data_IF_537719383901
#
_entry.id   IF_537719383901
#
_cell.length_a   1.000
_cell.length_b   1.000
_cell.length_c   1.000
_cell.angle_alpha   90.00
_cell.angle_beta   90.00
_cell.angle_gamma   90.00
#
_symmetry.space_group_name_H-M   'P 1'
#
loop_
_entity.id
_entity.type
_entity.pdbx_description
1 polymer ?
#
# COMPACT_ATOMS: atom_id res chain seq x y z
N UNK A 1 -18.53 -8.37 27.80
CA UNK A 1 -17.42 -9.54 27.44
C UNK A 1 -16.42 -9.19 26.78
N UNK A 2 -16.27 -7.26 25.84
CA UNK A 2 -15.22 -7.36 25.17
C UNK A 2 -14.62 -6.91 25.91
N UNK A 3 -13.99 -6.45 26.96
CA UNK A 3 -13.20 -5.87 27.97
C UNK A 3 -11.91 -6.85 27.86
N UNK A 4 -12.28 -7.98 28.11
CA UNK A 4 -11.59 -8.98 27.87
C UNK A 4 -10.55 -9.15 26.66
N UNK A 5 -11.48 -9.09 25.69
CA UNK A 5 -10.89 -9.37 24.58
C UNK A 5 -9.43 -8.38 23.84
N UNK A 6 -9.98 -6.93 24.21
CA UNK A 6 -9.33 -5.62 24.08
C UNK A 6 -8.20 -5.82 24.89
N UNK A 7 -7.94 -6.09 26.26
CA UNK A 7 -6.89 -6.40 26.92
C UNK A 7 -5.86 -7.25 26.54
N UNK A 8 -5.94 -8.41 25.91
CA UNK A 8 -5.49 -9.61 25.59
C UNK A 8 -4.90 -8.96 23.97
N UNK A 9 -5.54 -8.39 23.55
CA UNK A 9 -4.95 -7.84 22.07
C UNK A 9 -4.11 -6.92 22.37
N UNK A 10 -3.82 -5.67 23.74
CA UNK A 10 -3.47 -5.05 23.95
C UNK A 10 -1.79 -5.33 24.61
N UNK A 11 -1.73 -6.27 25.06
CA UNK A 11 -0.75 -7.20 25.64
C UNK A 11 0.12 -8.16 24.37
N UNK A 12 -0.55 -8.74 23.53
CA UNK A 12 0.24 -9.36 22.46
C UNK A 12 0.92 -8.43 21.48
N UNK A 13 -0.07 -7.12 21.37
CA UNK A 13 0.59 -6.08 20.49
C UNK A 13 1.89 -5.35 21.07
N UNK A 14 1.95 -5.16 22.01
CA UNK A 14 3.15 -4.70 23.05
C UNK A 14 4.30 -5.65 22.66
N UNK A 15 4.38 -6.79 22.88
CA UNK A 15 5.58 -7.42 22.55
C UNK A 15 5.62 -7.70 21.02
N UNK A 16 4.51 -8.28 20.23
CA UNK A 16 4.89 -8.27 18.95
C UNK A 16 5.25 -6.69 18.12
N UNK A 17 5.10 -5.43 18.65
CA UNK A 17 5.16 -4.37 17.72
C UNK A 17 6.55 -3.83 17.97
N UNK A 18 7.46 -4.11 19.18
CA UNK A 18 8.62 -3.77 19.29
C UNK A 18 9.42 -4.74 18.46
N UNK A 19 9.00 -5.82 18.30
CA UNK A 19 9.88 -7.16 17.67
C UNK A 19 9.55 -7.01 16.46
N UNK A 20 8.73 -7.06 15.89
CA UNK A 20 8.45 -6.45 14.42
C UNK A 20 9.11 -5.00 13.70
N UNK A 21 9.16 -3.86 14.83
CA UNK A 21 9.82 -3.07 14.59
C UNK A 21 11.68 -2.89 14.15
N UNK A 22 12.09 -3.78 15.44
CA UNK A 22 13.40 -4.51 15.42
C UNK A 22 13.72 -5.34 13.81
N UNK A 23 12.96 -5.69 13.09
CA UNK A 23 12.71 -6.13 11.98
C UNK A 23 12.84 -5.55 10.77
N UNK A 24 12.70 -4.56 10.60
CA UNK A 24 12.62 -3.14 10.20
C UNK A 24 14.23 -3.15 9.58
N UNK A 25 14.38 -2.16 8.50
CA UNK A 25 15.50 -1.46 8.43
C UNK A 25 16.06 -0.70 8.78
N UNK A 26 16.75 0.15 9.23
CA UNK A 26 17.31 1.45 9.75
C UNK A 26 17.37 2.22 8.47
N UNK A 27 16.69 3.43 9.24
CA UNK A 27 16.79 4.78 7.85
C UNK A 27 18.45 5.64 7.76
N UNK A 28 18.50 5.94 6.66
CA UNK A 28 18.13 6.69 5.75
C UNK A 28 16.93 5.55 4.25
N UNK A 29 16.17 5.19 4.14
CA UNK A 29 15.42 5.00 3.44
C UNK A 29 15.45 4.85 2.04
N UNK A 30 15.78 4.17 1.12
CA UNK A 30 16.34 4.11 -0.41
C UNK A 30 16.02 3.36 -1.70
N UNK A 31 14.93 2.69 -1.31
CA UNK A 31 14.30 1.92 -2.26
C UNK A 31 15.23 0.27 -2.49
N UNK A 32 16.10 0.30 -1.82
CA UNK A 32 16.93 -1.47 -1.43
C UNK A 32 16.68 -1.89 -0.16
N UNK A 33 15.57 -1.55 0.53
CA UNK A 33 15.27 -2.22 2.05
C UNK A 33 14.72 -3.86 1.45
N UNK A 34 15.54 -4.43 2.59
CA UNK A 34 15.02 -6.16 2.34
C UNK A 34 13.53 -6.63 2.15
N UNK A 35 13.72 -7.53 1.84
CA UNK A 35 12.41 -8.40 1.38
C UNK A 35 11.84 -8.32 3.20
N UNK A 36 12.40 -8.74 4.11
CA UNK A 36 12.14 -8.97 5.45
C UNK A 36 11.49 -7.38 5.75
N UNK A 37 11.89 -6.43 5.44
CA UNK A 37 11.31 -4.96 5.89
C UNK A 37 9.94 -4.94 5.23
N UNK A 38 10.48 -5.25 3.91
CA UNK A 38 9.00 -5.15 2.94
C UNK A 38 8.19 -5.78 3.57
N UNK A 39 7.95 -6.82 4.00
CA UNK A 39 6.62 -8.25 4.20
C UNK A 39 6.27 -7.62 5.84
N UNK A 40 7.43 -7.08 6.48
CA UNK A 40 7.22 -6.68 8.01
C UNK A 40 6.28 -5.49 7.74
N UNK A 41 6.79 -4.44 7.39
CA UNK A 41 5.58 -3.42 6.65
C UNK A 41 4.73 -3.44 6.74
N UNK A 42 4.17 -4.56 5.48
CA UNK A 42 2.74 -5.10 4.74
C UNK A 42 2.21 -5.22 6.46
N UNK A 43 2.55 -6.65 7.16
CA UNK A 43 2.10 -6.42 8.16
C UNK A 43 1.45 -5.61 9.28
N UNK A 44 2.38 -4.99 9.66
CA UNK A 44 2.41 -3.63 10.54
C UNK A 44 0.85 -2.63 10.17
N UNK A 45 1.51 -2.60 8.38
CA UNK A 45 0.15 -1.47 8.18
C UNK A 45 -1.02 -2.56 8.06
N UNK A 46 -1.28 -3.61 8.13
CA UNK A 46 -2.55 -4.34 8.05
C UNK A 46 -2.93 -4.41 9.44
N UNK A 47 -2.12 -4.65 10.44
CA UNK A 47 -2.53 -3.98 11.80
C UNK A 47 -3.06 -3.13 12.19
N UNK A 48 -2.38 -1.66 11.66
CA UNK A 48 -2.53 -0.70 11.61
C UNK A 48 -3.64 0.08 11.26
N UNK A 49 -4.18 -0.79 10.24
CA UNK A 49 -5.70 -0.60 9.51
C UNK A 49 -6.69 -1.55 10.44
N UNK A 50 -6.77 -2.35 11.07
CA UNK A 50 -7.64 -3.35 11.74
C UNK A 50 -7.84 -3.19 12.59
N UNK A 51 -6.85 -2.81 13.80
CA UNK A 51 -6.99 -2.04 14.95
C UNK A 51 -6.66 -0.72 14.98
N UNK A 52 -6.80 0.24 14.84
CA UNK A 52 -6.55 1.31 14.69
C UNK A 52 -6.01 2.39 15.57
N UNK A 53 -7.14 1.84 17.06
CA UNK A 53 -7.14 2.69 18.43
C UNK A 53 -5.91 1.98 19.22
N UNK A 54 -6.11 0.96 18.97
CA UNK A 54 -5.28 -0.10 20.22
C UNK A 54 -3.64 0.03 19.46
N UNK A 55 -3.69 -0.01 18.58
CA UNK A 55 -2.31 0.06 17.71
C UNK A 55 -2.11 1.66 17.98
N UNK A 56 -2.35 2.43 18.33
CA UNK A 56 -1.54 3.95 18.52
C UNK A 56 -1.67 4.14 19.68
N UNK A 57 -2.53 3.42 20.96
CA UNK A 57 -1.90 3.31 22.24
C UNK A 57 -1.03 2.27 22.69
N UNK A 58 -1.09 1.45 21.85
CA UNK A 58 0.55 0.42 21.86
C UNK A 58 1.56 1.46 21.37
N UNK A 59 1.53 2.12 20.58
CA UNK A 59 2.87 2.60 19.80
C UNK A 59 3.11 4.16 20.79
N UNK A 60 2.30 4.39 21.39
CA UNK A 60 2.34 5.65 22.12
C UNK A 60 3.25 5.60 23.51
N UNK A 61 3.39 3.85 24.05
CA UNK A 61 3.77 3.51 25.20
C UNK A 61 5.03 2.60 24.79
N UNK A 62 5.36 2.61 23.56
CA UNK A 62 7.00 2.36 22.96
C UNK A 62 8.06 3.46 23.21
N UNK A 63 9.34 2.89 23.60
CA UNK A 63 10.37 3.56 23.87
C UNK A 63 10.63 4.44 22.39
N UNK A 64 11.44 5.53 23.02
CA UNK A 64 11.44 6.46 21.60
C UNK A 64 11.89 6.35 19.91
N UNK A 65 12.68 5.64 20.74
CA UNK A 65 13.83 4.99 19.19
C UNK A 65 13.25 4.11 18.61
N UNK A 66 12.34 3.13 18.97
CA UNK A 66 11.78 2.10 18.29
C UNK A 66 10.52 2.83 17.95
N UNK A 67 9.62 3.80 18.65
CA UNK A 67 8.82 4.15 17.73
C UNK A 67 9.15 5.37 16.67
N UNK A 68 10.16 6.31 16.56
CA UNK A 68 10.48 7.17 15.61
C UNK A 68 10.99 6.00 14.24
N UNK A 69 11.60 5.38 14.45
CA UNK A 69 11.79 3.80 13.76
C UNK A 69 10.81 3.46 12.57
N UNK A 70 9.53 2.70 13.83
CA UNK A 70 8.81 2.77 13.19
C UNK A 70 7.64 3.42 12.18
N UNK A 71 7.49 5.10 12.75
CA UNK A 71 6.52 5.91 12.50
C UNK A 71 7.71 6.53 10.99
N UNK A 72 9.19 6.49 10.66
CA UNK A 72 9.54 6.87 9.43
C UNK A 72 10.11 5.82 8.53
N UNK A 73 9.64 4.06 9.35
CA UNK A 73 9.26 3.38 7.65
C UNK A 73 7.72 2.95 7.61
N UNK A 74 6.70 3.43 8.24
CA UNK A 74 5.68 3.47 7.76
C UNK A 74 5.25 4.82 6.87
N UNK A 75 5.81 5.89 7.27
CA UNK A 75 5.49 7.05 6.24
C UNK A 75 6.59 6.87 5.02
N UNK A 76 7.54 6.48 4.93
CA UNK A 76 8.14 5.59 3.71
C UNK A 76 7.35 4.90 2.85
N UNK A 77 6.48 4.20 3.48
CA UNK A 77 6.03 3.19 2.91
C UNK A 77 5.03 3.50 1.99
N UNK A 78 3.93 4.74 2.82
CA UNK A 78 2.99 5.50 2.32
C UNK A 78 3.51 6.06 1.34
N UNK A 79 4.55 6.78 1.20
CA UNK A 79 4.99 7.99 0.21
C UNK A 79 5.40 6.35 -0.91
N UNK A 80 6.14 5.98 -0.67
CA UNK A 80 6.44 4.63 -1.85
C UNK A 80 5.59 4.13 -2.65
N UNK A 81 4.14 3.78 -2.00
CA UNK A 81 3.23 3.37 -1.94
C UNK A 81 2.35 4.22 -3.19
N UNK A 82 2.53 5.20 -2.61
CA UNK A 82 1.22 6.50 -3.34
C UNK A 82 2.61 6.80 -4.71
N UNK A 83 3.75 7.26 -4.73
CA UNK A 83 4.28 6.98 -6.03
C UNK A 83 4.17 5.97 -7.21
N UNK A 84 3.87 4.71 -6.56
CA UNK A 84 3.97 3.58 -7.15
C UNK A 84 1.96 3.17 -8.06
N UNK A 85 1.45 3.91 -7.21
CA UNK A 85 0.02 4.04 -7.70
C UNK A 85 0.17 5.19 -8.98
N UNK A 86 0.63 5.71 -8.68
CA UNK A 86 0.77 7.34 -9.40
C UNK A 86 1.39 6.54 -10.75
N UNK A 87 2.45 6.15 -10.92
CA UNK A 87 3.71 5.64 -11.88
C UNK A 87 3.11 4.16 -13.03
N UNK A 88 1.65 3.40 -11.84
CA UNK A 88 0.99 2.50 -12.63
C UNK A 88 -0.07 2.92 -13.44
N UNK A 89 -1.10 4.08 -12.92
CA UNK A 89 -1.75 4.71 -13.88
C UNK A 89 -1.50 5.83 -14.83
N UNK A 90 -0.47 6.24 -14.80
CA UNK A 90 0.20 6.73 -15.98
C UNK A 90 0.89 5.43 -17.18
N UNK A 91 1.37 4.62 -17.18
CA UNK A 91 1.58 3.78 -17.70
C UNK A 91 0.02 3.24 -18.21
N UNK A 92 -0.90 2.50 -17.48
CA UNK A 92 -2.47 2.29 -17.81
C UNK A 92 -2.56 3.46 -18.77
N UNK A 93 -2.65 4.77 -18.97
CA UNK A 93 -3.12 5.59 -19.85
C UNK A 93 -2.39 5.91 -20.77
N UNK A 94 -1.11 5.68 -21.17
CA UNK A 94 -0.32 5.77 -22.15
C UNK A 94 -0.46 4.59 -22.94
N UNK A 95 -0.91 3.35 -22.63
CA UNK A 95 -1.24 2.22 -23.31
C UNK A 95 -2.57 1.93 -23.87
N UNK A 96 -3.87 2.79 -23.14
CA UNK A 96 -4.71 3.03 -23.75
C UNK A 96 -4.64 4.01 -24.78
N UNK A 97 -3.90 5.09 -24.55
CA UNK A 97 -3.83 6.01 -25.93
C UNK A 97 -3.16 5.42 -26.90
N UNK A 98 -2.21 4.84 -26.75
CA UNK A 98 -1.50 3.75 -28.52
C UNK A 98 -2.28 3.02 -28.70
N UNK A 99 -3.10 1.77 -27.98
CA UNK A 99 -4.47 1.11 -28.06
C UNK A 99 -5.26 1.80 -29.29
N UNK A 100 -6.33 3.10 -28.65
CA UNK A 100 -6.57 4.08 -29.52
C UNK A 100 -6.35 4.59 -30.94
N UNK A 101 -4.73 4.63 -30.57
CA UNK A 101 -4.08 5.17 -32.09
C UNK A 101 -3.81 4.22 -32.58
N UNK A 102 -3.91 2.91 -32.29
CA UNK A 102 -3.71 1.78 -33.40
C UNK A 102 -4.83 1.07 -33.66
N UNK A 103 -6.02 1.73 -33.50
CA UNK A 103 -7.47 1.10 -34.63
C UNK A 103 -7.44 2.14 -35.57
N UNK A 104 -7.29 1.76 -36.76
CA UNK A 104 -7.48 1.42 -37.84
C UNK A 104 -9.03 2.10 -38.34
N UNK A 105 -8.93 3.10 -38.89
CA UNK A 105 -10.85 3.56 -38.88
C UNK A 105 -11.30 2.72 -40.38
N UNK A 106 -11.58 1.49 -39.86
CA UNK A 106 -12.53 0.96 -40.12
C UNK A 106 -13.63 1.49 -41.17
N UNK A 107 -13.54 1.71 -42.46
CA UNK A 107 -14.71 2.57 -43.36
C UNK A 107 -16.08 1.29 -43.82
N UNK A 108 -16.49 1.81 -42.83
CA UNK A 108 -17.82 1.21 -43.17
C UNK A 108 -18.33 1.51 -44.14
N UNK A 109 -18.48 1.22 -45.32
CA UNK A 109 -19.12 1.71 -46.58
C UNK A 109 -20.41 0.84 -46.51
N UNK A 110 -21.66 1.81 -46.20
CA UNK A 110 -22.81 1.92 -46.27
C UNK A 110 -22.87 1.43 -47.69
N UNK A 111 -23.18 0.45 -48.17
CA UNK A 111 -23.65 0.47 -49.56
C UNK A 111 -25.23 -0.34 -49.65
N UNK A 112 -25.85 1.54 -49.04
CA UNK A 112 -27.68 1.07 -49.29
C UNK A 112 -27.95 0.79 -50.98
N UNK A 113 -28.22 -0.62 -51.17
CA UNK A 113 -28.56 -1.32 -53.02
C UNK A 113 -30.16 -0.88 -52.53
N UNK A 114 -30.62 -0.55 -51.70
CA UNK A 114 -32.49 -0.57 -51.44
C UNK A 114 -33.25 0.07 -52.36
N UNK A 115 -32.40 0.51 -53.69
CA UNK A 115 -33.18 1.51 -54.45
C UNK A 115 -32.85 0.89 -55.92
N UNK A 116 -32.72 -0.38 -56.29
CA UNK A 116 -32.80 -0.23 -57.75
C UNK A 116 -33.93 -1.65 -58.00
N UNK A 117 -34.97 -1.90 -57.36
CA UNK A 117 -36.15 -2.44 -57.91
C UNK A 117 -37.25 -1.74 -57.95
#
# INVERSE_FOLDING_TARGET
MTNLCTIAEHLVLSVILPTLTYLLDNPPYNGHETKVHEATLAHLMAIATSTPAVFRDTVSKLPNNVKTKLESAMRYSILASQEQQQKQQQKEQQMRAAYEDSKQPTIALKMDFSNFG
#
